data_IF_517583357453
#
_entry.id   IF_517583357453
#
_cell.length_a   1.000
_cell.length_b   1.000
_cell.length_c   1.000
_cell.angle_alpha   90.00
_cell.angle_beta   90.00
_cell.angle_gamma   90.00
#
_symmetry.space_group_name_H-M   'P 1'
#
loop_
_entity.id
_entity.type
_entity.pdbx_description
1 polymer ?
#
# COMPACT_ATOMS: atom_id res chain seq x y z
N UNK A 1 16.87 -0.26 7.58
CA UNK A 1 17.16 -0.08 6.23
C UNK A 1 17.65 1.01 5.91
N UNK A 2 18.32 1.42 4.99
CA UNK A 2 18.40 2.61 4.13
C UNK A 2 18.53 2.22 3.09
N UNK A 3 18.99 1.10 2.32
CA UNK A 3 19.23 0.56 0.98
C UNK A 3 18.37 0.82 -0.08
N UNK A 4 17.11 0.29 0.00
CA UNK A 4 16.29 -0.07 -0.89
C UNK A 4 15.67 1.58 -1.37
N UNK A 5 15.50 2.45 -0.68
CA UNK A 5 14.77 3.88 -0.71
C UNK A 5 15.87 4.41 -1.32
N UNK A 6 17.27 4.60 -0.70
CA UNK A 6 18.30 5.38 -1.18
C UNK A 6 18.73 4.79 -2.92
N UNK A 7 18.92 3.30 -2.97
CA UNK A 7 19.16 3.26 -4.25
C UNK A 7 18.50 3.64 -5.33
N UNK A 8 16.65 3.70 -5.13
CA UNK A 8 16.16 4.66 -6.13
C UNK A 8 16.38 5.63 -6.34
N UNK A 9 16.67 6.20 -5.40
CA UNK A 9 17.25 7.91 -5.86
C UNK A 9 18.83 7.93 -6.03
N UNK A 10 19.52 7.09 -6.05
CA UNK A 10 20.30 7.13 -6.63
C UNK A 10 20.37 7.01 -8.11
N UNK A 11 19.03 6.03 -8.50
CA UNK A 11 18.80 5.99 -10.16
C UNK A 11 18.05 6.94 -10.52
N UNK A 12 17.25 7.67 -9.65
CA UNK A 12 16.42 8.87 -10.34
C UNK A 12 17.37 10.41 -10.17
N UNK A 13 17.72 10.89 -9.25
CA UNK A 13 18.64 11.70 -8.77
C UNK A 13 19.82 12.06 -9.84
N UNK A 14 20.02 10.60 -10.33
CA UNK A 14 21.01 11.15 -11.65
C UNK A 14 21.21 11.16 -12.69
N UNK A 15 19.63 10.92 -13.15
CA UNK A 15 19.04 11.07 -14.65
C UNK A 15 18.38 12.85 -14.85
N UNK A 16 19.76 13.35 -15.59
CA UNK A 16 19.64 13.84 -16.18
C UNK A 16 19.67 13.45 -18.08
N UNK A 17 18.40 12.92 -18.02
CA UNK A 17 18.61 12.17 -19.23
C UNK A 17 18.09 13.50 -20.20
N UNK A 18 18.72 14.19 -20.78
CA UNK A 18 18.84 14.92 -22.32
C UNK A 18 18.51 14.02 -23.67
N UNK A 19 17.29 14.06 -24.33
CA UNK A 19 17.15 13.54 -25.51
C UNK A 19 18.37 12.88 -26.49
N UNK A 20 17.93 11.71 -26.54
CA UNK A 20 18.66 10.75 -27.46
C UNK A 20 18.09 9.81 -28.15
N UNK A 21 17.24 9.90 -28.95
CA UNK A 21 16.81 8.95 -30.07
C UNK A 21 18.88 8.56 -31.15
N UNK A 22 18.94 6.94 -31.00
CA UNK A 22 19.32 7.15 -32.65
C UNK A 22 18.75 5.26 -32.42
N UNK A 23 18.23 4.46 -33.34
CA UNK A 23 18.39 4.63 -34.96
C UNK A 23 18.56 3.25 -35.05
N UNK A 24 17.99 2.52 -36.01
CA UNK A 24 17.61 1.34 -36.38
C UNK A 24 19.01 0.73 -37.12
N UNK A 25 18.92 -0.62 -36.60
CA UNK A 25 19.10 -1.90 -38.27
C UNK A 25 19.58 -2.99 -37.58
N UNK A 26 18.89 -4.38 -37.93
CA UNK A 26 19.27 -5.75 -38.41
C UNK A 26 20.28 -6.48 -37.39
N UNK A 27 20.21 -7.89 -37.30
CA UNK A 27 19.02 -9.15 -37.71
C UNK A 27 19.76 -10.44 -37.27
N UNK A 28 18.93 -11.01 -37.20
CA UNK A 28 19.17 -12.55 -37.12
C UNK A 28 19.75 -13.79 -35.75
N UNK A 29 19.30 -14.79 -34.91
CA UNK A 29 18.43 -15.68 -35.58
C UNK A 29 17.74 -16.58 -34.61
N UNK A 30 16.36 -16.90 -34.49
CA UNK A 30 15.94 -18.24 -34.41
C UNK A 30 16.26 -19.06 -33.08
N UNK A 31 15.17 -19.33 -32.60
CA UNK A 31 14.88 -20.19 -31.95
C UNK A 31 13.41 -20.61 -31.76
N UNK A 32 13.13 -21.40 -32.49
CA UNK A 32 11.28 -21.97 -31.98
C UNK A 32 10.78 -22.56 -30.91
N UNK A 33 9.99 -22.02 -30.18
CA UNK A 33 9.18 -22.85 -29.44
C UNK A 33 7.45 -22.20 -29.00
N UNK A 34 6.79 -22.78 -30.06
CA UNK A 34 5.08 -22.67 -29.60
C UNK A 34 5.06 -23.04 -28.16
N UNK A 35 4.16 -22.29 -27.50
CA UNK A 35 3.22 -22.43 -26.49
C UNK A 35 1.95 -21.73 -26.79
N UNK A 36 1.56 -22.86 -27.01
CA UNK A 36 -0.52 -22.45 -27.39
C UNK A 36 -0.66 -22.36 -25.86
N UNK A 37 -1.24 -20.92 -25.65
CA UNK A 37 -1.80 -20.68 -24.38
C UNK A 37 -2.82 -19.38 -24.62
N UNK A 38 -3.74 -19.89 -25.09
CA UNK A 38 -4.88 -19.12 -24.83
C UNK A 38 -5.14 -18.02 -23.57
N UNK A 39 -4.65 -17.17 -23.07
CA UNK A 39 -4.84 -16.47 -21.76
C UNK A 39 -5.72 -15.39 -22.96
N UNK A 40 -6.71 -15.06 -22.77
CA UNK A 40 -7.43 -14.27 -22.99
C UNK A 40 -7.77 -13.34 -22.22
N UNK A 41 -7.32 -12.24 -21.76
CA UNK A 41 -7.99 -10.92 -21.13
C UNK A 41 -8.45 -11.28 -20.14
N UNK A 42 -8.00 -10.35 -19.06
CA UNK A 42 -8.25 -9.52 -18.05
C UNK A 42 -7.15 -8.99 -17.49
N UNK A 43 -6.03 -8.21 -18.26
CA UNK A 43 -5.11 -7.18 -17.36
C UNK A 43 -6.52 -5.89 -17.33
N UNK A 44 -6.85 -6.37 -16.30
CA UNK A 44 -7.66 -5.16 -15.37
C UNK A 44 -6.76 -4.14 -15.45
N UNK A 45 -6.63 -3.10 -15.97
CA UNK A 45 -6.00 -1.44 -16.05
C UNK A 45 -5.24 -1.29 -14.61
N UNK A 46 -3.81 -1.79 -14.72
CA UNK A 46 -3.17 -2.05 -13.17
C UNK A 46 -2.88 0.09 -13.22
N UNK A 47 -3.37 0.14 -11.98
CA UNK A 47 -2.78 1.51 -11.79
C UNK A 47 -1.62 2.11 -12.18
N UNK A 48 -1.43 3.18 -13.01
CA UNK A 48 0.32 3.93 -13.30
C UNK A 48 0.98 3.86 -12.33
N UNK A 49 0.90 3.10 -11.89
CA UNK A 49 2.59 3.03 -10.65
C UNK A 49 3.33 2.39 -11.58
N UNK A 50 4.32 3.41 -11.33
CA UNK A 50 6.13 3.66 -11.79
C UNK A 50 6.86 2.11 -11.37
N UNK A 51 7.07 1.24 -12.35
CA UNK A 51 7.31 -0.27 -12.24
C UNK A 51 8.53 0.04 -11.09
N UNK A 52 10.05 0.96 -11.54
CA UNK A 52 10.72 1.12 -10.59
C UNK A 52 10.32 1.12 -9.24
N UNK A 53 9.52 1.88 -8.63
CA UNK A 53 8.32 2.96 -7.71
C UNK A 53 8.34 1.35 -6.79
N UNK A 54 7.37 0.72 -7.58
CA UNK A 54 6.55 -0.89 -7.59
C UNK A 54 7.92 -1.60 -7.05
N UNK A 55 8.52 -1.85 -7.30
CA UNK A 55 10.08 -2.82 -7.16
C UNK A 55 10.83 -2.41 -5.71
N UNK A 56 10.92 -1.22 -5.69
CA UNK A 56 11.33 -0.68 -4.13
C UNK A 56 10.70 -0.59 -3.13
N UNK A 57 9.50 0.01 -3.63
CA UNK A 57 8.24 -0.05 -2.27
C UNK A 57 8.48 -1.58 -2.00
N UNK A 58 7.77 -2.46 -2.62
CA UNK A 58 7.67 -4.21 -2.41
C UNK A 58 9.14 -4.38 -1.83
N UNK A 59 10.31 -4.57 -2.55
CA UNK A 59 11.58 -4.98 -1.65
C UNK A 59 11.30 -4.15 -0.72
N UNK A 60 11.20 -3.26 0.07
CA UNK A 60 11.02 -2.36 1.36
C UNK A 60 10.49 -2.86 2.02
N UNK A 61 9.15 -3.38 1.71
CA UNK A 61 8.09 -3.56 2.60
C UNK A 61 8.47 -5.20 3.36
N UNK A 62 8.82 -5.46 2.06
CA UNK A 62 9.50 -7.33 2.04
C UNK A 62 10.67 -7.51 3.63
N UNK A 63 11.89 -6.40 3.27
CA UNK A 63 12.56 -5.98 4.49
C UNK A 63 11.77 -5.72 5.99
N UNK A 64 10.86 -4.51 5.78
CA UNK A 64 9.96 -4.92 7.13
C UNK A 64 9.71 -6.13 7.90
N UNK A 65 9.10 -6.98 6.75
CA UNK A 65 8.40 -7.89 7.36
C UNK A 65 9.70 -8.75 7.97
N UNK A 66 10.38 -8.99 6.79
CA UNK A 66 12.01 -9.58 7.70
C UNK A 66 12.21 -9.39 9.29
N UNK A 67 12.11 -8.06 9.41
CA UNK A 67 12.47 -7.39 10.74
C UNK A 67 11.61 -7.75 11.58
N UNK A 68 10.45 -7.83 11.21
CA UNK A 68 8.82 -8.28 12.10
C UNK A 68 9.29 -9.70 12.76
N UNK A 69 9.44 -10.33 11.75
CA UNK A 69 10.06 -11.64 11.86
C UNK A 69 10.86 -11.97 12.66
N UNK A 70 12.53 -10.95 12.68
CA UNK A 70 13.50 -11.10 14.00
C UNK A 70 13.23 -10.43 14.57
N UNK A 71 12.09 -9.78 15.19
CA UNK A 71 11.33 -8.79 16.37
C UNK A 71 12.30 -7.78 16.51
N UNK A 72 12.88 -7.41 15.74
CA UNK A 72 13.90 -6.27 15.79
C UNK A 72 13.19 -4.97 15.56
N UNK A 73 11.85 -4.56 16.75
CA UNK A 73 11.26 -3.24 16.13
C UNK A 73 11.12 -2.34 16.15
N UNK A 74 12.69 -2.03 16.62
CA UNK A 74 12.72 -0.01 16.58
C UNK A 74 13.40 -0.24 15.24
N UNK A 75 14.02 -0.94 14.45
CA UNK A 75 14.13 -0.95 13.02
C UNK A 75 13.50 -0.84 11.98
N UNK A 76 12.57 -1.77 12.24
CA UNK A 76 11.13 -1.95 11.81
C UNK A 76 10.53 -0.63 12.05
N UNK A 77 10.12 0.02 12.76
CA UNK A 77 9.06 1.02 13.17
C UNK A 77 10.44 2.29 12.65
N UNK A 78 11.60 2.45 12.72
CA UNK A 78 12.03 2.99 11.78
C UNK A 78 11.93 3.01 10.39
N UNK A 79 11.78 1.79 9.64
CA UNK A 79 11.78 2.07 8.47
C UNK A 79 10.25 1.92 8.09
N UNK A 80 9.29 1.24 8.71
CA UNK A 80 8.12 2.38 8.39
C UNK A 80 7.73 3.78 8.43
N UNK A 81 8.83 4.65 9.44
CA UNK A 81 8.81 6.25 9.19
C UNK A 81 9.42 6.70 7.88
N UNK A 82 10.43 5.93 7.78
CA UNK A 82 11.44 6.31 6.28
C UNK A 82 10.53 6.05 5.01
N UNK A 83 9.71 4.67 5.00
CA UNK A 83 8.62 4.93 3.82
C UNK A 83 7.61 6.09 3.73
N UNK A 84 7.11 6.07 5.22
CA UNK A 84 6.13 7.18 5.55
C UNK A 84 6.40 8.25 4.75
N UNK A 85 7.39 9.05 5.80
CA UNK A 85 8.11 10.18 4.84
C UNK A 85 8.08 10.38 3.76
N UNK A 86 9.20 9.45 3.42
CA UNK A 86 9.37 8.95 1.48
C UNK A 86 7.99 9.29 0.95
N UNK A 87 6.96 8.56 1.31
CA UNK A 87 5.62 8.66 0.28
C UNK A 87 5.27 9.82 0.36
N UNK A 88 5.18 10.35 1.72
CA UNK A 88 4.62 11.87 1.93
C UNK A 88 5.37 13.01 1.29
N UNK A 89 6.75 13.33 1.28
CA UNK A 89 7.68 14.36 0.30
C UNK A 89 7.77 14.25 -0.83
N UNK A 90 7.55 13.29 -1.73
CA UNK A 90 7.22 13.02 -3.07
C UNK A 90 6.10 12.80 -3.64
N UNK A 91 4.66 12.97 -2.68
CA UNK A 91 3.15 13.33 -3.06
C UNK A 91 3.20 11.73 -3.97
N UNK A 92 3.49 10.33 -3.40
CA UNK A 92 3.48 9.55 -3.10
C UNK A 92 2.65 8.46 -2.78
N UNK A 93 2.00 8.58 -2.16
CA UNK A 93 0.74 7.75 -0.65
C UNK A 93 -0.18 7.18 -1.68
N UNK A 94 -0.53 8.01 -2.91
CA UNK A 94 -2.00 7.25 -3.62
C UNK A 94 -1.11 5.76 -4.39
N UNK A 95 0.25 6.19 -4.88
CA UNK A 95 0.92 4.43 -5.57
C UNK A 95 1.27 4.04 -4.43
N UNK A 96 1.87 4.57 -3.90
CA UNK A 96 2.13 3.39 -2.09
C UNK A 96 0.76 2.86 -1.65
N UNK A 97 -0.70 3.21 -2.04
CA UNK A 97 -1.64 2.47 -1.48
C UNK A 97 -1.83 1.11 -2.47
N UNK A 98 -1.88 1.89 -3.81
CA UNK A 98 -1.71 0.89 -4.95
C UNK A 98 -0.94 -0.48 -4.87
N UNK A 99 1.04 -0.10 -4.61
CA UNK A 99 1.62 -1.17 -4.02
C UNK A 99 1.41 -1.91 -2.86
N UNK A 100 0.76 -1.32 -2.55
CA UNK A 100 0.76 -2.46 -0.71
C UNK A 100 -1.16 -3.72 -1.29
N UNK A 101 -1.73 -2.80 -1.94
CA UNK A 101 -2.88 -3.76 -2.08
C UNK A 101 -2.59 -4.95 -3.49
N UNK A 102 -1.74 -4.70 -4.31
CA UNK A 102 -1.14 -5.33 -5.58
C UNK A 102 -0.37 -6.18 -4.44
N UNK A 103 0.69 -5.93 -3.11
CA UNK A 103 0.82 -7.17 -2.28
C UNK A 103 0.01 -7.99 -1.81
N UNK A 104 -0.92 -7.29 -1.21
CA UNK A 104 -2.06 -8.09 -0.41
C UNK A 104 -2.90 -9.42 -1.05
N UNK A 105 -3.04 -9.13 -2.55
CA UNK A 105 -4.10 -9.18 -3.82
C UNK A 105 -3.06 -11.07 -4.16
N UNK A 106 -1.48 -10.75 -4.51
CA UNK A 106 -0.29 -11.49 -4.92
C UNK A 106 0.07 -12.15 -3.49
N UNK A 107 0.64 -11.67 -2.37
CA UNK A 107 0.72 -12.66 -1.47
C UNK A 107 -0.02 -12.80 -0.11
N UNK A 108 -1.18 -13.20 0.22
CA UNK A 108 -2.16 -13.86 1.02
C UNK A 108 -1.95 -13.99 2.31
N UNK A 109 -0.56 -14.63 2.17
CA UNK A 109 0.06 -15.26 3.37
C UNK A 109 0.55 -14.06 4.34
N UNK A 110 1.26 -13.17 3.84
CA UNK A 110 2.06 -11.71 3.84
C UNK A 110 1.07 -10.20 4.32
N UNK A 111 -0.61 -10.34 4.28
CA UNK A 111 -1.00 -9.82 4.00
C UNK A 111 -1.49 -8.77 5.42
N UNK A 112 -1.34 -9.74 6.75
CA UNK A 112 -1.29 -9.78 8.39
C UNK A 112 -0.02 -8.11 8.67
N UNK A 113 1.06 -8.52 8.04
CA UNK A 113 2.09 -7.63 8.45
C UNK A 113 2.39 -6.28 7.47
N UNK A 114 1.33 -6.85 5.85
CA UNK A 114 1.31 -5.28 5.12
C UNK A 114 0.32 -4.54 6.25
N UNK A 115 -0.90 -4.74 6.65
CA UNK A 115 -1.76 -4.06 7.04
C UNK A 115 -1.37 -3.53 8.65
N UNK A 116 -0.52 -4.06 9.25
CA UNK A 116 0.52 -3.77 10.25
C UNK A 116 1.26 -2.35 10.11
N UNK A 117 1.79 -2.90 8.55
CA UNK A 117 2.60 -1.22 7.87
C UNK A 117 1.56 -0.30 7.60
N UNK A 118 0.48 -0.50 7.26
CA UNK A 118 -0.70 0.40 6.69
C UNK A 118 -1.10 1.09 8.07
N UNK A 119 -1.40 0.25 9.03
CA UNK A 119 -1.52 0.74 10.61
C UNK A 119 -0.66 2.03 11.50
N UNK A 120 0.44 1.43 11.05
CA UNK A 120 1.81 2.22 11.77
C UNK A 120 2.42 2.95 10.78
N UNK A 121 1.99 3.29 9.87
CA UNK A 121 2.32 4.65 9.29
C UNK A 121 1.03 5.77 9.69
N UNK A 122 -0.02 5.09 9.55
CA UNK A 122 -0.97 6.08 10.49
C UNK A 122 -0.52 6.73 11.96
N UNK A 123 0.25 6.51 12.35
CA UNK A 123 0.65 7.25 13.91
C UNK A 123 2.30 7.44 14.08
N UNK A 124 2.06 8.39 15.01
CA UNK A 124 3.53 8.47 15.28
C UNK A 124 3.94 8.15 16.82
N UNK A 125 5.36 8.28 17.24
CA UNK A 125 5.59 7.93 18.57
C UNK A 125 4.55 8.81 19.40
N UNK A 126 3.83 7.66 20.50
CA UNK A 126 3.11 8.29 21.29
C UNK A 126 1.93 8.38 20.60
N UNK A 127 1.54 7.54 19.80
CA UNK A 127 0.04 7.14 19.26
C UNK A 127 -0.45 8.22 19.06
N UNK A 128 0.32 9.44 18.15
CA UNK A 128 -0.69 10.93 18.00
C UNK A 128 -0.63 10.29 15.98
N UNK A 129 -1.34 11.00 15.92
CA UNK A 129 -1.49 10.59 14.56
C UNK A 129 -0.79 11.19 13.36
N UNK A 130 0.13 10.60 12.64
CA UNK A 130 0.76 10.97 11.46
C UNK A 130 0.22 12.00 10.81
N UNK A 131 1.25 12.97 10.31
CA UNK A 131 1.14 14.06 8.93
C UNK A 131 0.27 13.13 7.76
N UNK A 132 -0.15 12.04 7.54
CA UNK A 132 -0.63 11.40 6.37
C UNK A 132 -1.74 10.94 6.90
N UNK A 133 -1.81 11.03 8.06
CA UNK A 133 -3.45 9.96 8.63
C UNK A 133 -4.80 10.60 7.97
N UNK A 134 -4.86 11.92 7.11
CA UNK A 134 -6.49 12.06 7.01
C UNK A 134 -6.39 11.68 5.76
N UNK A 135 -5.25 11.55 4.61
CA UNK A 135 -5.06 10.93 3.40
C UNK A 135 -4.69 9.92 3.11
N UNK A 136 -4.09 9.06 3.86
CA UNK A 136 -3.63 8.09 4.27
C UNK A 136 -5.23 6.98 4.35
N UNK A 137 -6.30 7.80 4.99
CA UNK A 137 -7.37 7.09 5.13
C UNK A 137 -8.42 7.36 4.35
N UNK A 138 -8.64 8.31 3.31
CA UNK A 138 -9.03 8.72 2.36
C UNK A 138 -8.70 7.85 1.08
N UNK A 139 -7.80 7.07 1.23
CA UNK A 139 -6.71 6.68 -0.15
C UNK A 139 -7.44 5.20 0.39
N UNK A 140 -7.20 4.81 1.54
CA UNK A 140 -7.82 3.30 1.89
C UNK A 140 -9.40 3.24 1.71
N UNK A 141 -9.86 3.92 2.18
CA UNK A 141 -11.56 4.14 1.55
C UNK A 141 -11.89 3.83 0.30
N UNK A 142 -11.21 4.99 -0.41
CA UNK A 142 -11.41 4.85 -1.92
C UNK A 142 -10.70 3.73 -2.71
N UNK A 143 -9.65 2.99 -2.46
CA UNK A 143 -9.27 1.86 -2.22
C UNK A 143 -10.11 0.41 -2.12
N UNK A 144 -11.00 0.45 -1.21
CA UNK A 144 -11.89 0.06 -0.35
C UNK A 144 -12.98 -0.28 -1.57
N UNK A 145 -13.71 1.16 -1.91
CA UNK A 145 -14.75 0.96 -2.44
C UNK A 145 -13.96 0.80 -4.06
N UNK A 146 -13.11 0.94 -4.34
CA UNK A 146 -12.75 0.04 -6.06
C UNK A 146 -12.96 -1.45 -5.65
N UNK A 147 -12.16 -1.84 -4.90
CA UNK A 147 -12.19 -3.38 -4.40
C UNK A 147 -13.72 -4.13 -4.12
N UNK A 148 -14.25 -3.38 -3.29
CA UNK A 148 -16.12 -3.69 -3.39
C UNK A 148 -16.55 -3.41 -5.10
N UNK A 149 -16.35 -2.64 -5.84
CA UNK A 149 -16.73 -2.46 -7.56
C UNK A 149 -16.50 -3.53 -7.90
N UNK A 150 -14.98 -3.81 -7.48
CA UNK A 150 -14.79 -5.15 -8.61
C UNK A 150 -14.64 -6.47 -7.83
N UNK A 151 -15.57 -6.71 -6.96
CA UNK A 151 -15.58 -7.67 -5.88
C UNK A 151 -14.03 -8.46 -5.62
N UNK A 152 -13.45 -7.71 -5.46
CA UNK A 152 -11.85 -8.53 -5.28
C UNK A 152 -12.28 -8.40 -3.07
N UNK A 153 -12.68 -9.53 -2.96
CA UNK A 153 -13.19 -9.63 -1.43
C UNK A 153 -12.56 -9.93 -0.52
N UNK A 154 -11.09 -10.20 -1.22
CA UNK A 154 -10.06 -10.84 -0.66
C UNK A 154 -9.11 -9.32 -0.02
N UNK A 155 -8.62 -8.46 -0.98
CA UNK A 155 -8.50 -6.84 -0.89
C UNK A 155 -9.09 -6.49 -0.08
N UNK A 156 -10.19 -6.61 -0.30
CA UNK A 156 -11.53 -5.66 0.80
C UNK A 156 -11.44 -6.38 2.16
N UNK A 157 -11.59 -7.30 2.52
CA UNK A 157 -11.32 -7.91 3.78
C UNK A 157 -10.07 -7.46 4.46
N UNK A 158 -8.91 -7.57 4.03
CA UNK A 158 -7.70 -6.53 4.21
C UNK A 158 -7.83 -5.05 4.79
N UNK A 159 -8.13 -4.87 3.55
CA UNK A 159 -8.15 -3.11 3.92
C UNK A 159 -9.10 -2.46 5.22
N UNK A 160 -10.53 -3.59 4.85
CA UNK A 160 -11.23 -3.52 6.60
C UNK A 160 -10.38 -3.64 7.63
N UNK A 161 -9.61 -4.58 7.98
CA UNK A 161 -9.05 -4.96 9.28
C UNK A 161 -7.52 -3.44 9.05
N UNK A 162 -7.22 -3.06 8.13
CA UNK A 162 -6.41 -2.01 8.33
C UNK A 162 -7.51 -0.67 8.65
N UNK A 163 -8.34 -0.67 8.41
CA UNK A 163 -9.06 0.72 8.92
C UNK A 163 -9.53 0.31 9.97
N UNK A 164 -10.21 -0.64 10.59
CA UNK A 164 -10.42 -1.10 11.28
C UNK A 164 -8.88 -0.95 13.20
N UNK A 165 -7.76 -1.86 12.74
CA UNK A 165 -6.57 -1.20 13.58
C UNK A 165 -6.09 -0.22 13.60
N UNK A 166 -6.68 0.87 12.68
CA UNK A 166 -6.45 2.32 12.28
C UNK A 166 -7.45 3.13 13.42
N UNK A 167 -8.58 2.55 13.55
CA UNK A 167 -9.77 3.02 14.19
C UNK A 167 -9.73 2.75 15.80
N UNK A 168 -8.81 1.67 15.82
CA UNK A 168 -8.78 1.15 17.17
C UNK A 168 -7.32 1.92 17.86
N UNK A 169 -6.14 2.23 17.27
CA UNK A 169 -5.62 3.34 17.31
C UNK A 169 -5.53 4.48 17.67
N UNK A 170 -6.67 4.97 16.85
CA UNK A 170 -7.17 6.52 17.14
C UNK A 170 -7.81 6.76 18.38
N UNK A 171 -9.05 5.33 18.52
CA UNK A 171 -9.59 5.18 19.53
C UNK A 171 -8.64 5.26 21.44
N UNK A 172 -7.24 4.69 21.03
CA UNK A 172 -6.32 3.99 22.19
C UNK A 172 -5.79 5.64 22.14
N UNK A 173 -5.74 6.77 21.36
CA UNK A 173 -4.42 7.59 21.50
C UNK A 173 -5.80 8.82 22.45
N UNK A 174 -7.03 8.62 21.98
CA UNK A 174 -7.97 10.07 22.03
C UNK A 174 -7.68 9.47 23.64
N UNK A 175 -7.80 8.16 24.06
CA UNK A 175 -8.24 8.02 25.67
C UNK A 175 -7.43 7.93 26.54
N UNK A 176 -5.65 8.00 25.81
CA UNK A 176 -4.31 8.24 26.41
C UNK A 176 -4.39 9.80 26.75
N UNK A 177 -5.36 10.80 25.70
CA UNK A 177 -5.12 11.98 25.87
C UNK A 177 -5.90 12.79 26.48
N UNK A 178 -7.11 12.39 26.25
CA UNK A 178 -8.72 13.32 26.82
C UNK A 178 -8.93 12.04 28.06
N UNK A 179 -9.31 11.21 27.85
CA UNK A 179 -9.77 10.51 29.12
C UNK A 179 -11.47 9.74 28.06
N UNK A 180 -12.20 8.89 28.96
CA UNK A 180 -13.22 8.09 27.86
C UNK A 180 -14.38 9.37 27.67
N UNK A 181 -13.76 10.40 26.55
CA UNK A 181 -15.20 10.66 25.55
C UNK A 181 -14.71 10.37 24.41
N UNK A 182 -16.05 9.78 23.55
CA UNK A 182 -16.54 8.77 22.86
C UNK A 182 -16.34 9.79 21.95
N UNK A 183 -16.42 10.43 21.77
CA UNK A 183 -17.53 11.30 20.47
C UNK A 183 -16.63 11.18 19.35
N UNK A 184 -15.37 11.64 18.67
CA UNK A 184 -15.19 11.48 17.64
C UNK A 184 -15.04 10.52 17.02
N UNK A 185 -14.84 9.16 17.56
CA UNK A 185 -14.70 7.80 16.95
C UNK A 185 -16.02 6.68 16.08
N UNK A 186 -16.76 7.54 16.22
CA UNK A 186 -17.66 7.43 15.98
C UNK A 186 -18.11 7.63 14.27
N UNK A 187 -17.68 8.43 13.87
CA UNK A 187 -17.25 8.80 11.96
C UNK A 187 -16.83 7.61 11.44
N UNK A 188 -15.58 7.25 11.40
CA UNK A 188 -15.01 6.31 10.76
C UNK A 188 -15.60 4.97 10.71
N UNK A 189 -16.03 4.46 12.22
CA UNK A 189 -16.60 3.10 12.36
C UNK A 189 -17.95 2.88 11.29
N UNK A 190 -18.73 4.29 11.76
CA UNK A 190 -19.99 4.63 10.66
C UNK A 190 -19.72 4.27 9.85
N UNK A 191 -18.71 4.82 8.69
CA UNK A 191 -18.03 5.50 7.00
C UNK A 191 -17.74 3.63 6.61
N UNK A 192 -16.99 3.08 7.89
CA UNK A 192 -16.64 1.95 7.12
C UNK A 192 -17.86 0.48 7.34
N UNK A 193 -18.53 0.43 8.04
CA UNK A 193 -19.89 -0.08 8.22
C UNK A 193 -20.92 -0.02 7.27
N UNK A 194 -21.57 1.20 6.62
CA UNK A 194 -21.81 1.67 5.44
C UNK A 194 -21.26 1.05 4.40
N UNK A 195 -19.64 1.22 3.84
CA UNK A 195 -19.45 0.76 2.47
C UNK A 195 -19.34 -1.00 2.71
N UNK A 196 -18.89 -1.63 3.97
CA UNK A 196 -19.26 -3.06 4.20
C UNK A 196 -20.94 -3.55 3.77
N UNK A 197 -21.79 -2.83 4.24
CA UNK A 197 -23.42 -2.97 3.92
C UNK A 197 -22.98 -2.80 2.54
N UNK A 198 -22.81 -1.57 1.56
CA UNK A 198 -23.25 -1.73 0.45
C UNK A 198 -22.52 -2.43 -0.50
N UNK A 199 -21.31 -3.06 0.10
CA UNK A 199 -20.47 -4.29 -0.82
C UNK A 199 -21.57 -5.74 -0.59
N UNK A 200 -21.91 -6.15 0.79
CA UNK A 200 -22.61 -7.31 0.61
C UNK A 200 -23.79 -7.12 0.37
N UNK A 201 -24.39 -5.82 0.15
CA UNK A 201 -25.91 -6.04 -0.68
C UNK A 201 -25.80 -6.15 -1.80
N UNK A 202 -24.50 -5.92 -2.71
CA UNK A 202 -24.93 -6.03 -4.07
C UNK A 202 -24.02 -7.43 -4.09
N UNK A 203 -24.63 -8.44 -3.62
CA UNK A 203 -23.27 -10.11 -4.03
C UNK A 203 -24.94 -10.68 -4.16
N UNK A 204 -26.53 -10.22 -3.94
CA UNK A 204 -27.69 -10.96 -4.26
C UNK A 204 -28.47 -10.08 -5.18
N UNK A 205 -28.11 -10.86 -6.58
CA UNK A 205 -28.87 -9.91 -7.87
C UNK A 205 -28.02 -10.89 -8.83
#
# INVERSE_FOLDING_TARGET
MRFALATYFMKRGGSSHLSSSPGVLSSLNSSSYEPTSDFSGDEEESEDVDPDFSDVVSTHVSNLMQLLAEKRFQEWSSGIVELRDYAADNELLGSLVAVLMTMIRRQEHDAESIVQVIEHMCFEKGAEPSPVFDQLIELLFEALGHCCANKDTIVAIWLLRAIDGVSHGLRQSHEQLYGDSQRSVYTLEQAATKLIRECLAGTGS
#
